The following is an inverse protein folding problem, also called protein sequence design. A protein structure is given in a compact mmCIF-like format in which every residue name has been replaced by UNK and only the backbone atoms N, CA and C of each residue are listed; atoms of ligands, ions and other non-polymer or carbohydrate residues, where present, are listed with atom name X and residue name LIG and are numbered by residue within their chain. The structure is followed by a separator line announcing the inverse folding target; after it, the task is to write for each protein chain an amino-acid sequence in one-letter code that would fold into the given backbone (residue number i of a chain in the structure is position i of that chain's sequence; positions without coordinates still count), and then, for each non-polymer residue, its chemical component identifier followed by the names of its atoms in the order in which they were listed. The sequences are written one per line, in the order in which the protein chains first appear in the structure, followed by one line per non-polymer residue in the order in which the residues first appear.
data_IF_702055958601
#
_entry.id   IF_702055958601
#
_cell.length_a   1.000
_cell.length_b   1.000
_cell.length_c   1.000
_cell.angle_alpha   90.00
_cell.angle_beta   90.00
_cell.angle_gamma   90.00
#
_symmetry.space_group_name_H-M   'P 1'
#
loop_
_entity.id
_entity.type
_entity.pdbx_description
1 polymer ?
#
# COMPACT_ATOMS: atom_id res chain seq x y z
N UNK A 1 14.46 1.08 25.46
CA UNK A 1 12.86 0.31 25.68
C UNK A 1 12.16 0.80 24.87
N UNK A 2 11.56 2.16 25.24
CA UNK A 2 10.95 2.92 24.91
C UNK A 2 10.42 3.02 23.53
N UNK A 3 11.93 3.79 22.84
CA UNK A 3 11.97 4.29 21.55
C UNK A 3 11.38 3.22 20.93
N UNK A 4 11.78 1.93 20.69
CA UNK A 4 11.49 0.52 19.76
C UNK A 4 10.03 0.01 19.85
N UNK A 5 9.33 -0.09 21.21
CA UNK A 5 8.10 0.05 20.67
C UNK A 5 7.02 1.19 20.31
N UNK A 6 7.51 2.23 20.44
CA UNK A 6 7.03 3.59 19.52
C UNK A 6 7.26 3.48 17.92
N UNK A 7 8.17 3.13 17.93
CA UNK A 7 8.77 2.85 16.20
C UNK A 7 7.69 1.16 15.71
N UNK A 8 7.22 0.28 16.51
CA UNK A 8 6.62 -0.84 16.44
C UNK A 8 5.07 -0.41 16.38
N UNK A 9 4.27 0.30 17.17
CA UNK A 9 3.24 0.75 17.23
C UNK A 9 3.31 1.76 16.20
N UNK A 10 4.08 2.60 15.48
CA UNK A 10 4.14 3.23 14.77
C UNK A 10 3.85 2.76 13.31
N UNK A 11 5.06 1.91 13.11
CA UNK A 11 4.64 0.90 11.77
C UNK A 11 3.75 0.44 11.57
N UNK A 12 3.05 -0.27 12.79
CA UNK A 12 1.29 -1.14 13.06
C UNK A 12 0.48 -0.32 12.51
N UNK A 13 0.53 0.72 13.13
CA UNK A 13 -0.60 2.08 12.77
C UNK A 13 -0.58 2.44 11.36
N UNK A 14 0.59 2.87 10.75
CA UNK A 14 0.49 3.14 9.13
C UNK A 14 0.37 2.16 8.67
N UNK A 15 0.68 0.74 8.70
CA UNK A 15 0.20 -0.50 8.08
C UNK A 15 -1.33 -0.88 8.07
N UNK A 16 -2.06 -0.62 9.05
CA UNK A 16 -3.44 -1.05 9.63
C UNK A 16 -4.01 0.07 8.51
N UNK A 17 -3.57 1.62 8.46
CA UNK A 17 -4.11 2.82 7.71
C UNK A 17 -4.23 2.52 6.15
N UNK A 18 -3.13 1.57 5.90
CA UNK A 18 -3.31 1.48 4.03
C UNK A 18 -4.27 0.29 4.41
N UNK A 19 -4.32 -0.91 4.99
CA UNK A 19 -5.14 -1.71 4.62
C UNK A 19 -6.74 -1.51 4.95
N UNK A 20 -6.73 -0.57 5.65
CA UNK A 20 -8.15 0.27 6.23
C UNK A 20 -8.93 0.90 4.74
N UNK A 21 -8.07 1.54 4.38
CA UNK A 21 -8.64 2.15 3.51
C UNK A 21 -8.64 1.78 1.82
N UNK A 22 -8.31 0.81 1.91
CA UNK A 22 -7.90 -0.53 0.78
C UNK A 22 -9.06 -1.14 1.06
N UNK A 23 -10.14 -1.62 2.24
CA UNK A 23 -10.88 -2.51 2.50
C UNK A 23 -12.33 -1.65 2.20
N UNK A 24 -12.09 -0.48 3.02
CA UNK A 24 -13.32 0.98 2.81
C UNK A 24 -13.73 1.02 1.11
N UNK A 25 -12.16 1.00 0.53
CA UNK A 25 -12.33 1.62 -1.04
C UNK A 25 -12.71 -0.21 -1.97
N UNK A 26 -12.49 -1.11 -1.70
CA UNK A 26 -13.03 -2.35 -2.58
C UNK A 26 -14.65 -2.67 -2.16
N UNK A 27 -15.18 -2.27 -0.26
CA UNK A 27 -16.12 -2.11 -0.07
C UNK A 27 -17.70 -1.23 -0.52
N UNK A 28 -16.95 0.14 -0.80
CA UNK A 28 -17.43 1.11 -1.61
C UNK A 28 -17.87 0.98 -2.81
N UNK A 29 -17.06 0.42 -3.48
CA UNK A 29 -17.19 0.06 -5.02
C UNK A 29 -18.29 -1.15 -5.14
N UNK A 30 -18.08 -1.81 -4.40
CA UNK A 30 -18.69 -3.85 -4.77
C UNK A 30 -20.30 -3.47 -4.81
N UNK A 31 -20.47 -2.20 -3.86
CA UNK A 31 -21.97 -1.88 -3.90
C UNK A 31 -22.95 -1.29 -5.58
N UNK A 32 -21.92 -1.70 -6.60
CA UNK A 32 -22.59 -1.31 -8.01
C UNK A 32 -23.48 -2.36 -8.58
N UNK A 33 -23.59 -3.90 -8.16
CA UNK A 33 -24.20 -4.89 -8.20
C UNK A 33 -24.53 -5.65 -7.12
N UNK A 34 -25.47 -5.04 -6.86
CA UNK A 34 -27.29 -6.14 -6.10
C UNK A 34 -27.83 -5.14 -5.34
N UNK A 35 -29.20 -4.77 -6.26
CA UNK A 35 -30.19 -4.35 -5.26
C UNK A 35 -30.86 -5.11 -3.86
N UNK A 36 -30.23 -4.72 -3.12
CA UNK A 36 -31.36 -4.93 -1.57
C UNK A 36 -30.55 -3.53 -0.51
N UNK A 37 -31.71 -3.52 0.27
CA UNK A 37 -31.67 -2.01 1.12
C UNK A 37 -30.49 -1.91 1.97
N UNK A 38 -30.10 -0.43 2.07
CA UNK A 38 -28.80 -0.31 3.21
C UNK A 38 -29.41 -0.61 4.27
N UNK A 39 -28.65 -1.56 4.95
CA UNK A 39 -29.12 -2.22 5.80
C UNK A 39 -27.01 -2.68 6.69
N UNK A 40 -26.91 -2.55 8.07
CA UNK A 40 -25.59 -2.77 8.97
C UNK A 40 -24.68 -4.47 8.16
N UNK A 41 -25.39 -4.65 6.71
CA UNK A 41 -24.05 -5.95 6.24
C UNK A 41 -22.82 -4.76 5.22
N UNK A 42 -23.00 -3.65 5.02
CA UNK A 42 -21.86 -3.28 4.82
C UNK A 42 -20.98 -3.20 5.72
N UNK A 43 -21.39 -2.43 7.36
CA UNK A 43 -20.37 -2.48 8.23
C UNK A 43 -19.58 -4.28 8.36
N UNK A 44 -20.48 -4.99 8.68
CA UNK A 44 -20.11 -6.42 8.29
C UNK A 44 -19.03 -6.70 7.26
N UNK A 45 -19.58 -6.80 6.79
CA UNK A 45 -18.46 -7.29 5.20
C UNK A 45 -16.95 -6.22 5.60
N UNK A 46 -17.14 -5.16 5.80
CA UNK A 46 -15.80 -4.69 6.10
C UNK A 46 -14.87 -4.67 7.29
N UNK A 47 -15.75 -5.15 8.36
CA UNK A 47 -15.13 -5.56 9.51
C UNK A 47 -14.67 -6.92 9.36
N UNK A 48 -15.29 -7.87 8.75
CA UNK A 48 -15.17 -9.19 8.18
C UNK A 48 -13.63 -8.84 7.47
N UNK A 49 -13.58 -8.33 6.44
CA UNK A 49 -12.15 -7.59 5.24
C UNK A 49 -11.33 -7.61 6.38
N UNK A 50 -11.37 -5.89 7.17
CA UNK A 50 -10.37 -5.59 8.08
C UNK A 50 -9.81 -6.91 9.12
N UNK A 51 -10.89 -7.72 9.56
CA UNK A 51 -10.36 -8.83 10.47
C UNK A 51 -9.32 -9.58 9.52
N UNK A 52 -9.91 -10.25 8.58
CA UNK A 52 -9.59 -11.27 7.60
C UNK A 52 -8.01 -10.66 7.08
N UNK A 53 -7.98 -9.24 6.73
CA UNK A 53 -6.92 -9.23 5.83
C UNK A 53 -5.81 -8.68 6.96
N UNK A 54 -6.11 -8.33 8.33
CA UNK A 54 -5.25 -8.13 9.68
C UNK A 54 -4.60 -9.56 9.99
N UNK A 55 -5.65 -10.50 10.19
CA UNK A 55 -5.51 -11.77 10.30
C UNK A 55 -4.20 -12.39 9.16
N UNK A 56 -4.19 -12.17 8.13
CA UNK A 56 -3.81 -12.43 6.96
C UNK A 56 -2.20 -11.57 6.80
N UNK A 57 -2.56 -10.90 7.66
CA UNK A 57 -1.11 -9.92 7.59
C UNK A 57 0.17 -9.99 8.62
N UNK A 58 -0.85 -10.66 9.81
CA UNK A 58 0.12 -10.90 10.98
C UNK A 58 1.09 -12.52 10.26
N UNK A 59 0.14 -13.33 9.81
CA UNK A 59 0.53 -14.40 9.08
C UNK A 59 1.57 -14.78 8.30
N UNK A 60 1.75 -13.68 7.21
CA UNK A 60 2.37 -13.29 6.50
C UNK A 60 3.67 -12.55 7.01
N UNK A 61 3.72 -11.62 8.21
CA UNK A 61 4.61 -11.09 8.18
C UNK A 61 6.07 -11.22 8.91
N UNK A 62 6.28 -12.82 9.33
CA UNK A 62 7.31 -13.61 9.34
C UNK A 62 7.93 -14.33 8.22
N UNK A 63 7.23 -14.37 7.18
CA UNK A 63 7.76 -15.34 5.55
C UNK A 63 8.47 -13.72 4.76
N UNK A 64 7.44 -12.64 4.84
CA UNK A 64 7.49 -11.61 4.39
C UNK A 64 8.96 -10.73 5.05
N UNK A 65 9.19 -10.83 5.85
CA UNK A 65 9.99 -10.52 6.50
C UNK A 65 11.41 -10.78 6.73
N UNK A 66 10.97 -12.63 6.60
CA UNK A 66 12.54 -13.58 5.90
C UNK A 66 12.95 -13.01 4.39
N UNK A 67 11.87 -13.25 3.60
CA UNK A 67 11.61 -12.77 2.22
C UNK A 67 13.06 -11.57 1.89
N UNK A 68 12.99 -10.29 2.56
CA UNK A 68 13.13 -8.85 2.66
C UNK A 68 14.60 -9.13 3.10
N UNK A 69 14.99 -9.97 4.39
CA UNK A 69 16.19 -10.05 4.77
C UNK A 69 17.11 -10.57 3.79
N UNK A 70 16.84 -11.74 3.11
CA UNK A 70 17.37 -12.53 2.07
C UNK A 70 18.28 -11.54 1.24
N UNK A 71 17.42 -10.31 1.07
CA UNK A 71 18.57 -9.49 -0.20
C UNK A 71 18.30 -8.26 0.59
N UNK A 72 18.85 -7.12 0.76
CA UNK A 72 18.66 -5.94 1.16
C UNK A 72 18.44 -5.21 -0.03
N UNK A 73 18.76 -5.14 -0.87
CA UNK A 73 18.06 -4.69 -1.86
C UNK A 73 16.70 -4.46 -2.26
N UNK A 74 15.47 -5.82 -1.83
CA UNK A 74 14.37 -6.15 -1.19
C UNK A 74 13.76 -4.92 -0.38
N UNK A 75 14.38 -5.03 0.51
CA UNK A 75 13.92 -3.97 1.64
C UNK A 75 13.84 -2.40 1.23
N UNK A 76 15.00 -2.56 0.86
CA UNK A 76 14.64 -1.00 -0.16
C UNK A 76 13.84 -0.57 -0.53
N UNK A 77 13.61 -1.73 -1.76
CA UNK A 77 12.23 -1.66 -3.08
C UNK A 77 11.13 -1.62 -1.85
N UNK A 78 11.00 -2.01 -1.08
CA UNK A 78 9.45 -2.37 -0.32
C UNK A 78 9.19 -0.85 0.76
N UNK A 79 10.11 -0.67 1.51
CA UNK A 79 9.96 0.76 1.42
C UNK A 79 10.29 2.13 0.58
N UNK A 80 10.41 2.02 -0.58
CA UNK A 80 10.00 2.84 -1.39
C UNK A 80 8.48 2.53 -1.86
N UNK A 81 8.04 1.63 -2.03
CA UNK A 81 6.87 1.46 -2.72
C UNK A 81 5.86 1.83 -1.01
N UNK A 82 6.15 1.24 0.12
CA UNK A 82 5.21 2.04 0.92
C UNK A 82 5.28 3.41 0.97
N UNK A 83 6.68 4.31 0.76
CA UNK A 83 6.41 5.45 0.84
C UNK A 83 5.93 6.45 -0.21
N UNK A 84 5.69 5.63 -1.15
CA UNK A 84 4.96 6.02 -2.62
C UNK A 84 3.38 5.76 -2.29
N UNK A 85 2.70 4.74 -2.03
CA UNK A 85 1.62 4.44 -0.98
C UNK A 85 1.08 5.77 -0.44
N UNK A 86 2.18 5.71 1.00
CA UNK A 86 2.07 6.77 2.05
C UNK A 86 1.50 8.31 1.50
N UNK A 87 2.27 8.24 0.33
CA UNK A 87 1.79 9.96 -0.47
C UNK A 87 0.40 10.12 -0.91
N UNK A 88 0.15 8.92 -0.96
CA UNK A 88 -1.09 8.77 -2.22
C UNK A 88 -2.20 8.88 -1.08
N UNK A 89 -1.94 7.66 0.31
CA UNK A 89 -3.11 7.96 1.32
C UNK A 89 -3.06 9.09 1.53
N UNK A 90 -1.84 10.11 2.24
CA UNK A 90 -2.13 11.26 2.70
C UNK A 90 -3.13 12.04 1.95
N UNK A 91 -2.80 12.11 0.26
CA UNK A 91 -3.96 12.97 -0.49
C UNK A 91 -4.86 12.52 -0.80
N UNK A 92 -5.54 11.28 -0.92
CA UNK A 92 -7.02 10.76 -0.60
C UNK A 92 -7.32 11.04 0.63
N UNK A 93 -6.75 11.11 1.95
CA UNK A 93 -7.52 11.59 3.02
C UNK A 93 -7.27 12.54 3.23
N UNK A 94 -6.41 13.21 2.50
CA UNK A 94 -7.12 15.12 2.77
C UNK A 94 -7.82 15.78 1.78
N UNK A 95 -8.10 14.88 0.65
CA UNK A 95 -9.38 15.46 0.18
C UNK A 95 -10.48 15.10 0.48
N UNK A 96 -10.55 13.53 1.46
CA UNK A 96 -11.74 13.34 2.04
C UNK A 96 -12.04 14.45 3.30
N UNK A 97 -10.95 14.91 4.02
CA UNK A 97 -10.79 15.83 4.84
C UNK A 97 -11.53 17.50 4.03
N UNK A 98 -11.60 18.11 2.54
CA UNK A 98 -11.65 19.03 2.09
C UNK A 98 -10.47 19.94 2.44
N UNK A 99 -9.31 19.02 3.01
CA UNK A 99 -7.82 20.51 3.02
C UNK A 99 -7.69 21.10 1.82
N UNK A 100 -8.23 22.33 2.30
CA UNK A 100 -7.45 23.51 1.36
C UNK A 100 -6.18 23.72 1.26
N UNK A 101 -5.52 23.31 0.47
CA UNK A 101 -3.97 23.53 0.08
C UNK A 101 -3.81 25.03 -0.79
N UNK A 102 -3.10 25.83 0.05
CA UNK A 102 -3.06 27.42 -0.49
C UNK A 102 -4.58 27.57 -1.30
N UNK A 103 -5.65 27.23 -1.05
CA UNK A 103 -7.08 28.25 -1.40
C UNK A 103 -7.79 27.10 -2.80
N UNK A 104 -6.97 26.05 -2.87
CA UNK A 104 -7.56 25.24 -3.95
C UNK A 104 -8.14 24.18 -3.27
N UNK A 105 -9.36 23.57 -3.55
CA UNK A 105 -9.68 22.43 -3.02
C UNK A 105 -9.00 21.38 -3.71
N UNK A 106 -8.14 20.48 -3.29
CA UNK A 106 -7.39 18.78 -3.50
C UNK A 106 -8.67 18.41 -3.38
N UNK A 107 -8.41 17.72 -5.15
CA UNK A 107 -9.58 16.97 -6.15
C UNK A 107 -8.58 15.48 -6.04
N UNK A 108 -9.62 14.40 -5.99
CA UNK A 108 -8.76 12.93 -5.74
C UNK A 108 -8.59 12.90 -7.38
N UNK A 109 -7.76 11.63 -7.35
CA UNK A 109 -7.68 10.75 -8.76
C UNK A 109 -8.90 10.08 -8.76
N UNK A 110 -9.47 9.91 -10.06
CA UNK A 110 -10.20 8.76 -10.06
C UNK A 110 -9.74 7.62 -10.09
N UNK A 111 -10.65 6.56 -9.25
CA UNK A 111 -10.29 5.29 -8.77
C UNK A 111 -9.26 4.37 -9.84
N UNK A 112 -10.55 4.78 -10.97
CA UNK A 112 -9.43 4.17 -12.16
C UNK A 112 -8.09 4.85 -12.21
N UNK A 113 -7.78 5.99 -11.99
CA UNK A 113 -6.50 6.36 -12.22
C UNK A 113 -5.77 5.56 -11.18
N UNK A 114 -6.23 5.95 -9.75
CA UNK A 114 -5.32 5.04 -8.86
C UNK A 114 -5.05 4.26 -9.26
N UNK A 115 -5.70 2.78 -9.58
CA UNK A 115 -5.49 1.55 -9.72
C UNK A 115 -4.41 1.17 -11.04
N UNK A 116 -4.77 1.96 -11.89
CA UNK A 116 -4.06 2.81 -13.20
C UNK A 116 -2.39 2.94 -12.86
N UNK A 117 -2.50 3.89 -11.72
CA UNK A 117 -0.99 3.87 -11.62
C UNK A 117 -0.60 3.27 -10.43
N UNK A 118 -1.27 2.69 -9.79
CA UNK A 118 -0.20 1.92 -8.71
C UNK A 118 0.13 0.38 -9.71
N UNK A 119 -0.63 0.13 -10.61
CA UNK A 119 -0.04 -1.46 -11.43
C UNK A 119 0.97 -0.75 -12.20
N UNK A 120 1.21 0.31 -13.37
CA UNK A 120 2.20 0.69 -13.88
C UNK A 120 3.65 1.06 -12.73
N UNK A 121 3.38 1.57 -11.41
CA UNK A 121 4.40 1.30 -10.71
C UNK A 121 4.90 0.01 -10.09
N UNK A 122 3.84 -1.08 -10.15
CA UNK A 122 4.24 -1.80 -9.88
C UNK A 122 5.29 -2.59 -10.66
N UNK A 123 4.65 -2.55 -11.85
CA UNK A 123 4.99 -2.80 -13.49
C UNK A 123 6.87 -2.04 -13.55
N UNK A 124 6.69 -1.02 -13.29
CA UNK A 124 7.92 -0.25 -13.68
C UNK A 124 8.73 -0.58 -13.10
N UNK A 125 8.44 -0.71 -11.00
CA UNK A 125 9.98 -1.37 -10.26
C UNK A 125 10.11 -2.62 -10.52
N UNK A 126 8.78 -3.87 -11.22
CA UNK A 126 9.80 -5.19 -11.62
C UNK A 126 10.87 -4.81 -12.35
N UNK A 127 10.51 -3.69 -13.68
CA UNK A 127 11.37 -3.45 -14.76
C UNK A 127 12.77 -2.83 -13.97
N UNK A 128 12.36 -2.13 -13.63
CA UNK A 128 13.49 -1.45 -13.13
C UNK A 128 14.54 -2.34 -12.03
N UNK A 129 14.31 -3.00 -11.14
CA UNK A 129 14.78 -4.46 -10.54
C UNK A 129 15.17 -5.33 -11.66
N UNK A 130 14.77 -6.02 -12.05
CA UNK A 130 15.35 -6.69 -13.92
C UNK A 130 16.57 -6.22 -14.39
N UNK A 131 16.49 -4.88 -15.07
CA UNK A 131 17.12 -3.86 -15.54
C UNK A 131 18.89 -3.66 -14.70
N UNK A 132 18.54 -2.99 -13.53
CA UNK A 132 19.64 -3.10 -12.73
C UNK A 132 20.35 -4.19 -12.29
N UNK A 133 19.96 -5.54 -12.29
CA UNK A 133 20.78 -6.96 -12.29
C UNK A 133 21.50 -7.46 -13.43
N UNK A 134 20.82 -6.80 -14.78
CA UNK A 134 21.48 -7.36 -16.04
C UNK A 134 22.60 -6.16 -16.30
N UNK A 135 22.62 -5.04 -15.72
CA UNK A 135 23.99 -3.91 -15.69
C UNK A 135 24.74 -4.31 -14.95
N UNK A 136 24.53 -4.81 -13.67
CA UNK A 136 25.25 -4.96 -12.64
C UNK A 136 26.40 -6.73 -13.22
N UNK A 137 25.94 -7.58 -13.80
CA UNK A 137 26.53 -8.72 -14.31
C UNK A 137 26.93 -8.18 -15.75
N UNK A 138 26.42 -7.24 -16.58
CA UNK A 138 27.60 -6.72 -17.31
C UNK A 138 28.67 -6.60 -16.52
N UNK A 139 28.90 -5.40 -15.94
CA UNK A 139 29.51 -4.57 -15.61
C UNK A 139 31.31 -5.64 -15.00
N UNK A 140 30.17 -6.69 -14.23
CA UNK A 140 31.50 -7.82 -13.20
C UNK A 140 31.89 -8.92 -14.77
N UNK A 141 31.73 -8.58 -16.13
CA UNK A 141 31.88 -9.61 -17.17
C UNK A 141 32.84 -8.60 -17.75
N UNK A 142 33.32 -7.18 -17.78
CA UNK A 142 34.19 -6.78 -18.37
C UNK A 142 35.20 -6.42 -17.67
N UNK A 143 35.57 -7.06 -16.11
CA UNK A 143 36.15 -6.30 -14.88
C UNK A 143 37.22 -7.56 -14.65
N UNK A 144 36.59 -8.99 -15.73
CA UNK A 144 37.50 -10.22 -15.32
C UNK A 144 38.69 -9.98 -17.09
#
# INVERSE_FOLDING_TARGET
ASSVVMKIVFMNAVFSFDSILSAIALVSDSSSNAGESISSTNFWIMVIAIMTGGGLMIWLADSVSEFLQRNRMYEVLGLFILFVVGILLLSEGGELAHLKLFGNEVHAMSKATFYFVITVLVLTEVVQSRYKKKLLQQQKSQRN
#
